data_IF_645327469716
#
_entry.id   IF_645327469716
#
_cell.length_a   1.000
_cell.length_b   1.000
_cell.length_c   1.000
_cell.angle_alpha   90.00
_cell.angle_beta   90.00
_cell.angle_gamma   90.00
#
_symmetry.space_group_name_H-M   'P 1'
#
loop_
_entity.id
_entity.type
_entity.pdbx_description
1 polymer ?
#
# COMPACT_ATOMS: atom_id res chain seq x y z
N UNK A 1 4.98 -12.39 -1.79
CA UNK A 1 5.38 -11.54 -3.12
C UNK A 1 5.40 -10.33 -2.27
N UNK A 2 6.95 -9.50 -2.39
CA UNK A 2 6.85 -8.00 -2.22
C UNK A 2 6.42 -7.34 -3.45
N UNK A 3 6.22 -8.26 -4.62
CA UNK A 3 5.98 -7.17 -6.05
C UNK A 3 4.65 -7.00 -5.74
N UNK A 4 3.73 -8.17 -5.07
CA UNK A 4 2.39 -7.86 -5.32
C UNK A 4 1.50 -6.52 -4.42
N UNK A 5 2.59 -6.11 -3.45
CA UNK A 5 2.14 -5.16 -2.53
C UNK A 5 2.51 -4.03 -3.00
N UNK A 6 3.43 -3.69 -4.35
CA UNK A 6 3.87 -2.82 -5.07
C UNK A 6 3.15 -2.07 -5.86
N UNK A 7 2.36 -3.09 -6.51
CA UNK A 7 1.45 -3.26 -7.49
C UNK A 7 -0.13 -2.58 -6.88
N UNK A 8 0.01 -2.83 -5.60
CA UNK A 8 -1.37 -2.34 -4.93
C UNK A 8 -1.77 -1.49 -4.40
N UNK A 9 -0.42 -0.58 -4.19
CA UNK A 9 0.77 0.84 -4.05
C UNK A 9 0.36 1.96 -5.29
N UNK A 10 0.62 1.30 -6.27
CA UNK A 10 0.60 1.99 -7.66
C UNK A 10 -1.16 1.90 -7.87
N UNK A 11 -1.82 0.68 -7.79
CA UNK A 11 -3.36 0.99 -8.07
C UNK A 11 -4.16 2.22 -7.00
N UNK A 12 -3.40 2.17 -5.51
CA UNK A 12 -4.20 3.36 -5.09
C UNK A 12 -3.71 5.29 -5.89
N UNK A 13 -2.56 4.89 -5.96
CA UNK A 13 -1.74 5.99 -6.44
C UNK A 13 -2.88 6.63 -8.14
N UNK A 14 -3.09 5.56 -9.13
CA UNK A 14 -3.87 5.39 -10.50
C UNK A 14 -5.31 6.16 -9.70
N UNK A 15 -6.06 5.45 -8.85
CA UNK A 15 -7.43 5.84 -8.14
C UNK A 15 -7.42 7.16 -7.87
N UNK A 16 -5.96 8.08 -7.05
CA UNK A 16 -6.19 8.86 -6.87
C UNK A 16 -6.21 10.22 -7.52
N UNK A 17 -5.39 9.98 -8.47
CA UNK A 17 -5.51 10.37 -9.86
C UNK A 17 -6.44 10.66 -10.87
N UNK A 18 -7.59 9.73 -10.07
CA UNK A 18 -8.97 9.26 -10.99
C UNK A 18 -9.68 10.21 -9.97
N UNK A 19 -9.62 10.74 -9.05
CA UNK A 19 -10.39 11.57 -7.69
C UNK A 19 -11.54 10.34 -7.08
N UNK A 20 -10.52 8.96 -7.30
CA UNK A 20 -11.44 7.95 -6.48
C UNK A 20 -10.35 7.57 -5.04
N UNK A 21 -10.97 8.42 -4.51
CA UNK A 21 -10.05 8.64 -2.68
C UNK A 21 -10.16 7.78 -1.99
N UNK A 22 -11.62 7.09 -1.74
CA UNK A 22 -11.74 6.07 -0.90
C UNK A 22 -11.63 4.75 -1.78
N UNK A 23 -11.74 4.51 -2.87
CA UNK A 23 -11.09 3.54 -3.07
C UNK A 23 -9.54 3.29 -3.16
N UNK A 24 -8.67 4.35 -3.38
CA UNK A 24 -7.38 4.40 -3.65
C UNK A 24 -6.87 4.08 -1.95
N UNK A 25 -7.71 4.86 -0.85
CA UNK A 25 -6.99 4.76 0.69
C UNK A 25 -7.39 3.31 0.76
N UNK A 26 -8.73 2.79 0.38
CA UNK A 26 -8.40 1.24 0.67
C UNK A 26 -7.27 0.33 -0.01
N UNK A 27 -7.07 0.60 -0.60
CA UNK A 27 -5.88 -0.12 -1.59
C UNK A 27 -4.56 -0.19 -0.27
N UNK A 28 -4.30 1.26 -0.10
CA UNK A 28 -2.93 1.82 0.43
C UNK A 28 -3.20 1.16 1.79
N UNK A 29 -4.23 0.72 2.77
CA UNK A 29 -4.86 -0.06 3.75
C UNK A 29 -4.40 -1.05 3.52
N UNK A 30 -4.66 -1.80 2.98
CA UNK A 30 -4.46 -3.57 2.16
C UNK A 30 -3.01 -3.82 1.86
N UNK A 31 -2.59 -2.87 1.62
CA UNK A 31 -1.02 -2.97 1.24
C UNK A 31 -0.34 -2.63 2.10
N UNK A 32 -0.43 -1.91 3.60
CA UNK A 32 0.16 -1.54 4.75
C UNK A 32 0.00 -3.54 5.42
N UNK A 33 -1.24 -3.29 5.52
CA UNK A 33 -1.63 -4.87 6.21
C UNK A 33 -1.31 -5.78 5.98
N UNK A 34 -0.99 -5.98 4.62
CA UNK A 34 -0.02 -7.03 4.03
C UNK A 34 1.41 -6.73 4.49
N UNK A 35 2.11 -5.60 4.41
CA UNK A 35 3.18 -5.72 4.38
C UNK A 35 3.13 -6.02 5.79
N UNK A 36 2.32 -4.98 6.97
CA UNK A 36 3.05 -5.57 8.59
C UNK A 36 2.77 -7.02 8.48
N UNK A 37 2.30 -7.66 7.89
CA UNK A 37 2.00 -9.29 8.21
C UNK A 37 2.76 -9.82 7.37
N UNK A 38 3.06 -9.79 6.23
CA UNK A 38 4.62 -10.25 5.62
C UNK A 38 5.71 -9.79 6.05
N UNK A 39 5.80 -8.90 6.52
CA UNK A 39 7.21 -8.45 7.02
C UNK A 39 7.25 -7.63 8.21
N UNK A 40 6.61 -7.90 9.09
CA UNK A 40 6.69 -7.04 10.16
C UNK A 40 6.48 -5.61 10.70
N UNK A 41 6.01 -4.70 11.43
CA UNK A 41 6.28 -2.92 11.74
C UNK A 41 7.63 -2.98 11.63
N UNK A 42 8.40 -3.59 11.82
CA UNK A 42 9.70 -2.80 12.15
C UNK A 42 10.59 -2.64 10.39
N UNK A 43 10.14 -3.94 9.37
CA UNK A 43 10.69 -3.93 8.56
C UNK A 43 10.70 -2.45 7.27
N UNK A 44 12.17 -2.22 7.29
CA UNK A 44 12.03 -0.99 6.51
C UNK A 44 11.00 -0.63 4.93
N UNK A 45 10.93 -1.45 4.78
CA UNK A 45 9.59 -1.30 3.46
C UNK A 45 8.42 -1.13 3.84
N UNK A 46 8.01 -1.36 5.00
CA UNK A 46 6.99 -1.15 6.03
C UNK A 46 6.91 0.07 6.34
N UNK A 47 7.63 0.70 6.72
CA UNK A 47 8.19 2.04 7.15
C UNK A 47 7.97 3.10 6.08
N UNK A 48 8.24 2.58 4.39
CA UNK A 48 8.43 3.52 3.50
C UNK A 48 7.18 3.69 2.85
N UNK A 49 6.52 2.77 3.38
CA UNK A 49 4.67 3.19 2.88
C UNK A 49 4.17 3.85 4.03
N UNK A 50 4.79 4.58 4.87
CA UNK A 50 3.87 5.92 5.68
C UNK A 50 4.10 6.89 5.29
N UNK A 51 5.05 7.27 4.89
CA UNK A 51 5.63 8.57 4.36
C UNK A 51 4.64 8.65 2.95
#
# INVERSE_FOLDING_TARGET
HPGTLTSVSQLGSVLERQGKYEEAEAMHQRALEGREKVLGREHPDTLTSVS
#
